data_IF_354594502727
#
_entry.id   IF_354594502727
#
_cell.length_a   1.000
_cell.length_b   1.000
_cell.length_c   1.000
_cell.angle_alpha   90.00
_cell.angle_beta   90.00
_cell.angle_gamma   90.00
#
_symmetry.space_group_name_H-M   'P 1'
#
loop_
_entity.id
_entity.type
_entity.pdbx_description
1 polymer ?
#
# COMPACT_ATOMS: atom_id res chain seq x y z
N UNK A 1 6.89 2.06 -3.07
CA UNK A 1 5.43 1.90 -2.60
C UNK A 1 5.51 3.60 -2.53
N UNK A 2 4.59 4.07 -2.59
CA UNK A 2 3.81 5.61 -1.78
C UNK A 2 3.08 5.38 -0.68
N UNK A 3 3.43 5.33 0.82
CA UNK A 3 2.52 5.76 2.05
C UNK A 3 2.34 7.07 1.96
N UNK A 4 0.91 7.44 2.83
CA UNK A 4 0.47 8.23 3.19
C UNK A 4 0.26 8.33 4.90
N UNK A 5 0.46 8.96 5.78
CA UNK A 5 -0.22 8.83 7.03
C UNK A 5 -0.42 10.22 7.34
N UNK A 6 -1.56 10.45 7.66
CA UNK A 6 -2.97 11.14 8.14
C UNK A 6 -3.35 11.02 9.56
N UNK A 7 -3.02 12.21 10.45
CA UNK A 7 -3.55 12.17 12.13
C UNK A 7 -3.51 13.83 12.56
N UNK A 8 -4.00 14.25 12.99
CA UNK A 8 -4.25 15.70 13.78
C UNK A 8 -3.35 15.94 14.66
N UNK A 9 -2.69 15.37 15.32
CA UNK A 9 -1.83 14.99 16.29
C UNK A 9 -0.65 14.59 15.95
N UNK A 10 0.38 15.55 16.31
CA UNK A 10 1.58 15.45 15.52
C UNK A 10 2.69 14.46 16.40
N UNK A 11 2.27 14.20 17.44
CA UNK A 11 2.87 12.41 18.39
C UNK A 11 3.06 11.52 17.49
N UNK A 12 1.09 11.24 17.24
CA UNK A 12 0.83 9.88 16.40
C UNK A 12 1.18 10.02 15.40
N UNK A 13 1.50 11.30 14.32
CA UNK A 13 1.93 11.65 13.50
C UNK A 13 3.50 10.33 13.57
N UNK A 14 4.37 11.69 13.96
CA UNK A 14 5.71 10.81 14.26
C UNK A 14 6.44 9.20 14.46
N UNK A 15 4.82 9.06 15.58
CA UNK A 15 4.97 7.66 15.80
C UNK A 15 4.84 6.90 14.70
N UNK A 16 3.61 6.84 14.47
CA UNK A 16 3.56 6.25 13.21
C UNK A 16 4.67 5.92 12.06
N UNK A 17 4.89 7.30 11.33
CA UNK A 17 5.79 7.05 10.61
C UNK A 17 7.29 6.73 10.94
N UNK A 18 7.77 6.37 12.56
CA UNK A 18 8.67 5.97 12.83
C UNK A 18 8.90 4.30 12.89
N UNK A 19 7.36 3.79 13.17
CA UNK A 19 6.99 2.47 13.60
C UNK A 19 6.54 1.99 11.57
N UNK A 20 6.45 2.35 10.56
CA UNK A 20 6.62 2.39 9.52
C UNK A 20 7.99 2.08 9.03
N UNK A 21 8.80 3.32 9.18
CA UNK A 21 9.65 3.21 8.73
C UNK A 21 11.14 2.06 9.55
N UNK A 22 11.04 1.60 10.68
CA UNK A 22 11.38 0.79 10.72
C UNK A 22 11.40 -0.74 10.14
N UNK A 23 9.77 -0.78 10.32
CA UNK A 23 8.94 -2.19 9.61
C UNK A 23 9.68 -2.08 8.46
N UNK A 24 9.42 -1.11 7.65
CA UNK A 24 9.73 -1.57 6.09
C UNK A 24 11.26 -1.08 6.02
N UNK A 25 12.04 -0.80 6.61
CA UNK A 25 13.80 -1.38 7.32
C UNK A 25 13.74 -2.81 7.21
N UNK A 26 13.19 -3.59 8.54
CA UNK A 26 13.49 -4.77 8.17
C UNK A 26 12.69 -6.23 7.23
N UNK A 27 11.65 -5.36 6.98
CA UNK A 27 11.67 -5.98 5.42
C UNK A 27 12.04 -5.64 4.01
N UNK A 28 13.33 -4.94 4.10
CA UNK A 28 14.40 -4.79 2.97
C UNK A 28 13.57 -3.88 1.67
N UNK A 29 12.41 -3.35 2.44
CA UNK A 29 11.14 -2.65 1.46
C UNK A 29 11.28 -1.37 1.14
N UNK A 30 11.72 -0.24 -0.28
CA UNK A 30 11.81 0.50 -0.20
C UNK A 30 10.02 1.42 -0.43
N UNK A 31 9.49 2.77 0.68
CA UNK A 31 8.92 3.30 0.18
C UNK A 31 8.92 4.78 0.46
N UNK A 32 8.43 5.38 -0.18
CA UNK A 32 8.15 7.37 0.01
C UNK A 32 7.06 7.52 0.95
N UNK A 33 7.12 8.56 1.87
CA UNK A 33 5.95 8.64 2.96
C UNK A 33 6.02 10.20 3.49
N UNK A 34 4.87 10.38 2.87
CA UNK A 34 4.01 11.52 3.20
C UNK A 34 3.25 11.42 4.25
N UNK A 35 3.21 12.32 4.94
CA UNK A 35 2.62 13.12 6.24
C UNK A 35 1.76 14.47 6.01
N UNK A 36 0.46 13.69 6.63
CA UNK A 36 -0.47 15.49 6.37
C UNK A 36 -1.26 15.28 8.02
N UNK A 37 -1.36 16.61 8.13
CA UNK A 37 -2.16 17.05 9.79
C UNK A 37 -3.52 17.26 9.44
N UNK A 38 -4.12 16.73 8.53
CA UNK A 38 -5.76 16.39 8.23
C UNK A 38 -6.14 16.09 6.71
N UNK A 39 -7.39 15.31 6.79
CA UNK A 39 -8.41 15.04 5.70
C UNK A 39 -8.06 15.80 4.45
N UNK A 40 -8.45 17.22 4.87
CA UNK A 40 -8.28 18.44 4.03
C UNK A 40 -7.34 18.72 2.96
N UNK A 41 -5.95 18.55 3.83
CA UNK A 41 -4.63 18.81 3.28
C UNK A 41 -4.32 17.16 2.67
N UNK A 42 -4.70 16.36 3.09
CA UNK A 42 -4.32 15.25 2.10
C UNK A 42 -5.02 14.92 0.98
N UNK A 43 -6.66 15.21 0.58
CA UNK A 43 -7.18 15.06 -0.30
C UNK A 43 -7.06 15.87 -1.61
N UNK A 44 -6.11 17.74 -0.84
CA UNK A 44 -5.85 18.76 -1.45
C UNK A 44 -4.60 17.77 -2.27
N UNK A 45 -3.40 17.41 -1.85
CA UNK A 45 -2.34 16.24 -2.80
C UNK A 45 -3.00 15.39 -3.71
N UNK A 46 -2.34 16.13 -5.00
CA UNK A 46 -2.51 15.13 -6.60
C UNK A 46 -1.91 13.61 -6.23
N UNK A 47 -0.97 13.58 -5.22
CA UNK A 47 -0.57 12.50 -5.34
C UNK A 47 -1.14 11.20 -5.25
N UNK A 48 -0.63 10.31 -5.98
CA UNK A 48 -1.78 8.81 -5.51
C UNK A 48 -0.50 8.10 -4.45
N UNK A 49 -1.21 7.39 -3.83
CA UNK A 49 -0.43 6.48 -2.27
C UNK A 49 -1.16 5.00 -2.76
N UNK A 50 0.16 3.82 -2.29
CA UNK A 50 -0.60 2.53 -2.11
C UNK A 50 -0.88 1.69 -1.03
N UNK A 51 -0.84 2.92 -0.10
CA UNK A 51 -1.28 2.15 1.14
C UNK A 51 -1.24 3.88 2.19
N UNK A 52 -2.31 3.44 3.10
CA UNK A 52 -2.84 5.09 3.92
C UNK A 52 -2.63 4.41 5.14
N UNK A 53 -2.01 5.36 5.91
CA UNK A 53 -2.17 5.45 7.01
C UNK A 53 -3.58 6.62 7.68
N UNK A 54 -4.67 6.19 8.55
CA UNK A 54 -5.45 7.13 8.23
C UNK A 54 -6.04 7.30 9.84
N UNK A 55 -6.09 8.12 10.46
CA UNK A 55 -6.54 8.79 12.09
C UNK A 55 -8.21 8.75 11.66
N UNK A 56 -9.14 8.24 12.26
CA UNK A 56 -10.51 8.44 12.71
C UNK A 56 -10.89 10.04 13.22
N UNK A 57 -10.34 9.89 14.79
CA UNK A 57 -10.51 10.94 15.63
C UNK A 57 -9.67 12.54 14.76
N UNK A 58 -9.78 13.14 13.64
CA UNK A 58 -9.17 13.95 13.42
C UNK A 58 -10.57 15.86 13.36
N UNK A 59 -9.69 16.61 13.69
CA UNK A 59 -10.37 18.08 13.76
C UNK A 59 -11.02 18.49 12.26
N UNK A 60 -12.00 18.95 11.98
CA UNK A 60 -12.15 18.72 10.50
C UNK A 60 -12.98 18.08 9.70
N UNK A 61 -12.69 17.63 8.74
CA UNK A 61 -13.09 16.34 7.82
C UNK A 61 -12.45 14.60 8.69
N UNK A 62 -13.74 14.16 9.09
CA UNK A 62 -13.36 12.76 9.82
C UNK A 62 -12.29 12.07 8.65
N UNK A 63 -11.61 11.26 9.52
CA UNK A 63 -10.96 9.63 9.09
C UNK A 63 -11.77 8.59 7.89
N UNK A 64 -13.06 9.16 8.05
CA UNK A 64 -14.39 7.67 7.45
C UNK A 64 -14.34 8.32 6.12
N UNK A 65 -14.44 9.78 6.35
CA UNK A 65 -14.98 10.68 5.37
C UNK A 65 -14.23 11.21 4.10
N UNK A 66 -12.91 11.37 4.89
CA UNK A 66 -11.57 11.38 4.04
C UNK A 66 -11.29 10.11 3.38
N UNK A 67 -11.56 8.59 3.79
CA UNK A 67 -11.20 7.59 3.26
C UNK A 67 -12.30 7.34 2.08
N UNK A 68 -13.75 7.50 2.39
CA UNK A 68 -14.17 7.47 1.28
C UNK A 68 -14.19 8.21 0.27
N UNK A 69 -13.74 9.89 0.32
CA UNK A 69 -13.50 10.50 -0.60
C UNK A 69 -12.31 9.73 -1.67
N UNK A 70 -11.18 9.52 -0.86
CA UNK A 70 -10.17 9.22 -1.33
C UNK A 70 -10.28 7.89 -2.53
N UNK A 71 -10.94 6.91 -1.78
CA UNK A 71 -11.01 5.47 -2.71
C UNK A 71 -12.26 5.60 -3.24
N UNK A 72 -13.02 6.53 -3.48
CA UNK A 72 -13.79 6.87 -4.94
C UNK A 72 -12.95 7.50 -5.98
N UNK A 73 -11.82 7.85 -6.12
CA UNK A 73 -10.89 8.35 -6.95
C UNK A 73 -9.79 7.05 -6.85
N UNK A 74 -9.45 6.66 -5.56
CA UNK A 74 -8.35 5.26 -5.88
C UNK A 74 -9.04 4.22 -5.13
N UNK A 75 -9.76 3.75 -5.84
CA UNK A 75 -10.54 1.93 -5.37
C UNK A 75 -9.62 1.07 -4.83
N UNK A 76 -8.22 1.20 -5.41
CA UNK A 76 -7.03 0.24 -5.27
C UNK A 76 -6.23 0.44 -4.14
N UNK A 77 -6.07 1.73 -3.49
CA UNK A 77 -5.43 1.98 -2.32
C UNK A 77 -6.22 1.29 -1.07
N UNK A 78 -5.07 0.40 -0.58
CA UNK A 78 -5.00 -0.12 0.59
C UNK A 78 -4.81 0.87 1.72
N UNK A 79 -6.00 1.32 2.47
CA UNK A 79 -6.64 2.05 3.62
C UNK A 79 -6.25 1.48 5.15
N UNK A 80 -5.42 1.67 5.83
CA UNK A 80 -5.15 0.94 7.30
C UNK A 80 -6.09 2.32 8.22
N UNK A 81 -6.71 2.17 8.68
CA UNK A 81 -7.75 3.24 9.60
C UNK A 81 -6.71 2.98 10.97
N UNK A 82 -6.20 4.03 11.76
CA UNK A 82 -5.85 3.91 13.04
C UNK A 82 -6.87 4.57 14.23
N UNK A 83 -6.76 3.82 15.03
CA UNK A 83 -8.04 4.55 16.28
C UNK A 83 -7.52 4.29 17.94
N UNK A 84 -7.75 4.93 18.83
CA UNK A 84 -7.32 4.46 19.69
C UNK A 84 -9.06 3.99 20.48
N UNK A 85 -10.11 3.66 19.85
CA UNK A 85 -11.71 3.10 20.35
C UNK A 85 -11.74 1.87 19.10
N UNK A 86 -11.06 0.64 19.59
CA UNK A 86 -11.44 -0.62 19.45
C UNK A 86 -12.67 -0.78 19.17
N UNK A 87 -13.97 -0.59 19.81
CA UNK A 87 -15.21 -0.37 19.20
C UNK A 87 -15.82 0.47 17.85
N UNK A 88 -15.16 1.56 17.42
CA UNK A 88 -15.22 1.73 16.39
C UNK A 88 -14.57 0.75 15.22
N UNK A 89 -14.09 -0.21 15.33
CA UNK A 89 -14.02 -1.17 14.16
C UNK A 89 -15.53 -1.57 13.79
N UNK A 90 -15.99 -1.99 15.01
CA UNK A 90 -17.83 -2.10 13.98
C UNK A 90 -18.08 -1.47 12.85
N UNK A 91 -18.00 0.08 13.25
CA UNK A 91 -18.52 1.20 12.03
C UNK A 91 -17.15 0.64 10.89
N UNK A 92 -16.58 -0.27 10.75
CA UNK A 92 -15.76 -0.64 9.65
C UNK A 92 -16.30 -0.93 8.61
N UNK A 93 -17.94 -1.36 8.79
CA UNK A 93 -18.88 -1.33 7.36
C UNK A 93 -18.95 0.09 6.38
N UNK A 94 -18.87 1.21 6.90
CA UNK A 94 -18.95 2.29 6.31
C UNK A 94 -18.02 2.55 5.56
N UNK A 95 -16.92 1.87 5.60
CA UNK A 95 -15.48 2.13 4.47
C UNK A 95 -14.87 0.98 4.20
N UNK A 96 -14.23 0.68 2.75
CA UNK A 96 -13.61 -0.55 2.36
C UNK A 96 -12.12 -0.33 2.88
N UNK A 97 -11.90 -0.51 4.35
CA UNK A 97 -10.75 -0.22 4.97
C UNK A 97 -9.68 -2.05 4.52
N UNK A 98 -8.61 -1.31 4.60
CA UNK A 98 -7.46 -3.04 4.84
C UNK A 98 -7.69 -3.31 5.82
N UNK A 99 -7.51 -2.60 6.70
CA UNK A 99 -6.92 -3.17 8.16
C UNK A 99 -7.97 -1.84 8.87
N UNK A 100 -7.90 -2.66 10.38
CA UNK A 100 -8.31 -1.53 11.20
C UNK A 100 -6.90 -2.03 12.43
N UNK A 101 -6.32 -0.58 13.05
CA UNK A 101 -5.57 -0.43 13.53
C UNK A 101 -5.29 -0.15 15.07
N UNK A 102 -5.52 -0.95 16.00
CA UNK A 102 -5.90 0.25 17.35
C UNK A 102 -4.26 0.55 17.64
N UNK A 103 -4.09 2.24 17.72
CA UNK A 103 -3.33 2.77 18.21
C UNK A 103 -2.02 2.37 19.87
N UNK A 104 -2.60 1.81 20.12
CA UNK A 104 -2.23 0.63 21.49
C UNK A 104 -1.24 -0.55 21.36
N UNK A 105 -1.57 -0.67 19.95
CA UNK A 105 -1.23 -2.12 19.66
C UNK A 105 -0.14 -1.27 18.50
N UNK A 106 -0.01 -0.50 17.40
CA UNK A 106 0.07 -0.23 16.56
C UNK A 106 1.51 -0.80 16.00
N UNK A 107 2.17 -1.21 16.83
CA UNK A 107 3.53 -1.48 16.83
C UNK A 107 3.28 -2.66 15.35
N UNK A 108 3.23 -3.84 16.30
CA UNK A 108 2.54 -5.19 15.65
C UNK A 108 1.51 -5.07 14.51
N UNK A 109 0.25 -4.79 14.85
CA UNK A 109 -0.68 -4.46 13.84
C UNK A 109 -0.10 -3.45 12.57
N UNK A 110 1.07 -2.26 12.54
CA UNK A 110 1.18 -1.84 11.24
C UNK A 110 2.14 -2.79 10.42
N UNK A 111 2.99 -3.43 11.59
CA UNK A 111 3.99 -4.65 10.86
C UNK A 111 2.94 -5.65 9.92
N UNK A 112 2.23 -6.21 10.69
CA UNK A 112 1.27 -7.15 10.08
C UNK A 112 0.57 -6.13 8.85
N UNK A 113 -0.01 -5.25 8.90
CA UNK A 113 -0.51 -4.63 7.58
C UNK A 113 0.58 -4.53 6.30
N UNK A 114 1.63 -4.02 6.55
CA UNK A 114 2.63 -3.76 5.98
C UNK A 114 3.09 -5.04 5.20
N UNK A 115 3.26 -6.11 5.77
CA UNK A 115 3.67 -7.59 5.55
C UNK A 115 2.51 -7.88 4.39
N UNK A 116 1.43 -7.96 4.86
CA UNK A 116 0.03 -8.65 3.95
C UNK A 116 -0.55 -7.30 2.68
N UNK A 117 -0.05 -5.87 3.11
CA UNK A 117 -0.38 -5.37 2.13
C UNK A 117 0.67 -5.34 0.79
N UNK A 118 2.28 -4.97 1.30
CA UNK A 118 3.12 -5.48 0.41
C UNK A 118 3.00 -6.67 -1.18
N UNK A 119 2.42 -7.70 -0.09
CA UNK A 119 2.26 -9.19 -0.96
C UNK A 119 0.55 -8.56 -1.48
N UNK A 120 -0.32 -8.34 -0.97
CA UNK A 120 -1.39 -7.93 -2.20
C UNK A 120 -0.89 -6.81 -3.18
N UNK A 121 -0.41 -5.91 -2.73
CA UNK A 121 0.49 -5.35 -3.80
C UNK A 121 1.35 -5.66 -5.01
N UNK A 122 2.10 -6.40 -4.69
CA UNK A 122 2.99 -7.26 -5.28
C UNK A 122 2.22 -7.97 -6.20
N UNK A 123 0.99 -8.54 -5.72
CA UNK A 123 0.36 -9.65 -6.89
C UNK A 123 -0.40 -8.26 -7.99
N UNK A 124 -0.40 -7.32 -7.59
CA UNK A 124 -0.97 -6.63 -9.02
C UNK A 124 -0.12 -5.98 -9.62
N UNK A 125 1.03 -5.92 -9.43
CA UNK A 125 2.30 -5.28 -10.29
C UNK A 125 2.50 -6.52 -11.41
N UNK A 126 2.56 -5.73 -12.50
CA UNK A 126 2.73 -6.66 -13.79
C UNK A 126 4.25 -5.92 -14.35
N UNK A 127 5.03 -6.92 -15.35
CA UNK A 127 5.69 -6.50 -16.05
C UNK A 127 5.29 -6.89 -18.02
N UNK A 128 5.66 -5.85 -18.59
CA UNK A 128 5.34 -5.86 -19.73
C UNK A 128 6.71 -6.60 -20.64
N UNK A 129 6.22 -7.36 -21.38
CA UNK A 129 7.33 -8.44 -22.44
C UNK A 129 6.86 -8.34 -23.52
N UNK A 130 7.90 -8.15 -24.40
CA UNK A 130 8.13 -8.27 -25.70
C UNK A 130 8.05 -9.77 -26.34
N UNK A 131 7.18 -10.60 -26.13
CA UNK A 131 7.19 -12.12 -26.11
C UNK A 131 7.79 -12.67 -27.76
N UNK A 132 8.63 -13.22 -28.39
CA UNK A 132 8.98 -13.66 -29.99
C UNK A 132 7.78 -14.52 -30.05
N UNK A 133 7.14 -14.27 -31.78
CA UNK A 133 5.70 -15.02 -32.32
C UNK A 133 4.71 -14.87 -31.38
N UNK A 134 4.64 -13.96 -30.26
CA UNK A 134 3.38 -14.05 -29.41
C UNK A 134 3.37 -12.05 -29.39
N UNK A 135 3.59 -11.45 -29.35
CA UNK A 135 3.99 -9.59 -28.88
C UNK A 135 3.60 -9.57 -27.76
N UNK A 136 3.29 -8.46 -27.33
CA UNK A 136 3.55 -7.59 -26.16
C UNK A 136 2.18 -8.84 -24.96
N UNK A 137 2.85 -9.15 -23.71
CA UNK A 137 2.39 -10.00 -22.90
C UNK A 137 2.58 -8.87 -21.00
N UNK A 138 1.81 -8.75 -20.48
CA UNK A 138 2.08 -8.63 -19.34
C UNK A 138 1.77 -10.13 -18.01
N UNK A 139 2.92 -10.01 -17.37
CA UNK A 139 3.18 -11.05 -16.57
C UNK A 139 3.27 -10.21 -15.19
N UNK A 140 2.53 -11.13 -14.05
CA UNK A 140 2.36 -10.64 -12.67
C UNK A 140 3.89 -11.16 -11.97
N UNK A 141 4.46 -10.02 -11.81
CA UNK A 141 5.79 -10.35 -11.15
C UNK A 141 6.00 -11.35 -9.89
N UNK A 142 4.56 -11.47 -9.20
CA UNK A 142 4.90 -13.01 -7.99
C UNK A 142 4.52 -14.54 -8.96
N UNK A 143 3.95 -14.31 -10.26
CA UNK A 143 4.58 -15.76 -11.30
C UNK A 143 6.08 -15.84 -11.91
N UNK A 144 6.59 -14.46 -12.00
CA UNK A 144 8.05 -15.03 -12.69
C UNK A 144 9.11 -15.69 -11.41
N UNK A 145 9.78 -16.99 -11.86
CA UNK A 145 10.81 -17.58 -11.08
C UNK A 145 12.00 -17.02 -11.14
N UNK A 146 12.13 -17.00 -12.32
CA UNK A 146 13.65 -16.24 -12.87
C UNK A 146 13.68 -15.62 -14.34
N UNK A 147 14.63 -14.72 -14.71
CA UNK A 147 14.91 -14.31 -15.54
C UNK A 147 16.51 -14.73 -16.09
N UNK A 148 16.80 -15.18 -17.08
CA UNK A 148 18.20 -15.33 -17.52
C UNK A 148 18.59 -14.78 -19.02
N UNK A 149 19.20 -14.31 -19.28
CA UNK A 149 19.92 -13.49 -20.50
C UNK A 149 20.73 -14.37 -21.13
N UNK A 150 20.09 -14.58 -22.67
CA UNK A 150 20.56 -15.68 -23.49
C UNK A 150 20.72 -14.97 -24.95
N UNK A 151 21.81 -14.89 -24.81
CA UNK A 151 22.62 -13.93 -26.04
C UNK A 151 22.04 -12.78 -25.90
N UNK A 152 20.95 -12.15 -27.26
CA UNK A 152 20.78 -10.79 -27.13
C UNK A 152 19.35 -10.80 -26.41
N UNK A 153 18.68 -11.70 -26.14
CA UNK A 153 17.16 -12.14 -25.81
C UNK A 153 17.29 -12.15 -24.35
N UNK A 154 15.87 -12.33 -23.83
CA UNK A 154 15.87 -12.61 -22.08
C UNK A 154 14.62 -13.88 -22.35
N UNK A 155 15.01 -14.85 -21.65
CA UNK A 155 14.66 -16.20 -20.93
C UNK A 155 13.60 -15.84 -19.74
N UNK A 156 12.41 -15.72 -19.58
CA UNK A 156 11.34 -15.51 -18.58
C UNK A 156 10.55 -16.43 -18.22
N UNK A 157 11.23 -17.49 -16.87
CA UNK A 157 10.66 -18.55 -16.76
C UNK A 157 9.45 -18.42 -15.14
N UNK A 158 8.91 -18.62 -15.72
CA UNK A 158 7.37 -18.85 -15.00
C UNK A 158 6.79 -19.98 -14.56
N UNK A 159 5.84 -20.06 -13.22
CA UNK A 159 5.18 -21.71 -13.23
C UNK A 159 4.44 -22.60 -13.71
N UNK A 160 4.04 -21.55 -15.48
CA UNK A 160 3.25 -22.80 -16.25
C UNK A 160 3.87 -22.86 -17.38
N UNK A 161 4.93 -21.95 -17.20
CA UNK A 161 5.87 -21.66 -19.05
C UNK A 161 6.62 -21.06 -18.77
N UNK A 162 7.85 -21.27 -20.06
CA UNK A 162 8.75 -20.29 -19.94
C UNK A 162 8.32 -19.37 -21.63
N UNK A 163 9.31 -18.09 -21.41
CA UNK A 163 8.63 -17.51 -22.38
C UNK A 163 10.09 -16.89 -22.91
N UNK A 164 10.41 -16.54 -23.88
CA UNK A 164 11.86 -15.43 -24.66
C UNK A 164 11.06 -14.39 -25.44
N UNK A 165 11.74 -13.67 -24.82
CA UNK A 165 11.64 -11.79 -24.74
C UNK A 165 12.39 -11.35 -25.46
N UNK A 166 12.43 -10.47 -26.85
CA UNK A 166 13.62 -9.62 -27.19
C UNK A 166 14.56 -8.30 -26.61
#
# INVERSE_FOLDING_TARGET
>A
MNIAIIDDEKEWRIKTKEVVIQNLKSMKHNASISVYSSGDVFLQDEKTFDMVFMDIEMNGTDGFETTQAYKKCFPKCLVCILTTHSELSRLGYRVDAFRYINKDSMVEEISEALSSGIKVLGKNKKIAFHVVNVGEIQLPINEILYIETIKRNVRIYTREQEYLSN
#
